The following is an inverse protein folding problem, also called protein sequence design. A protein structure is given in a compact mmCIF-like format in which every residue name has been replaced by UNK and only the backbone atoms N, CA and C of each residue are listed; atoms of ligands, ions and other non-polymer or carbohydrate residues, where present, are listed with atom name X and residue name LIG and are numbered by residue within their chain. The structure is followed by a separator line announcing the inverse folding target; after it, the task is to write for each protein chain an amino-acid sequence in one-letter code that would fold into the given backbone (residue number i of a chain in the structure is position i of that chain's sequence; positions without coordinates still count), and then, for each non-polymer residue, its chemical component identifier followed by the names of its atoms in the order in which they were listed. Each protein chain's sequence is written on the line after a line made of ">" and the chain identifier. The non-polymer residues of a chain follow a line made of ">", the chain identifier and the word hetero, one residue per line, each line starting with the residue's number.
data_IF_453407805229
#
_entry.id   IF_453407805229
#
_cell.length_a   1.000
_cell.length_b   1.000
_cell.length_c   1.000
_cell.angle_alpha   90.00
_cell.angle_beta   90.00
_cell.angle_gamma   90.00
#
_symmetry.space_group_name_H-M   'P 1'
#
loop_
_entity.id
_entity.type
_entity.pdbx_description
1 polymer ?
#
# COMPACT_ATOMS: atom_id res chain seq x y z
N UNK A 1 13.44 -8.32 5.23
CA UNK A 1 13.86 -6.99 6.51
C UNK A 1 15.00 -7.47 7.10
N UNK A 2 15.77 -6.92 7.42
CA UNK A 2 16.86 -8.11 8.64
C UNK A 2 17.03 -6.73 9.59
N UNK A 3 16.68 -5.86 9.62
CA UNK A 3 16.54 -4.01 10.31
C UNK A 3 15.71 -4.69 11.37
N UNK A 4 16.53 -4.29 12.90
CA UNK A 4 15.73 -4.98 14.21
C UNK A 4 15.08 -3.99 14.43
N UNK A 5 15.29 -2.78 14.08
CA UNK A 5 14.19 -1.72 14.79
C UNK A 5 12.83 -1.11 13.16
N UNK A 6 13.10 -2.02 12.55
CA UNK A 6 12.04 -1.86 10.91
C UNK A 6 11.13 -2.78 11.92
N UNK A 7 9.05 -2.24 11.72
CA UNK A 7 7.92 -2.61 12.03
C UNK A 7 8.09 -3.79 11.34
N UNK A 8 8.32 -4.02 10.04
CA UNK A 8 8.65 -5.25 9.38
C UNK A 8 9.63 -6.20 9.27
N UNK A 9 10.27 -6.22 10.49
CA UNK A 9 11.55 -7.38 10.56
C UNK A 9 11.26 -8.70 10.42
N UNK A 10 11.67 -9.02 9.42
CA UNK A 10 11.47 -10.44 10.12
C UNK A 10 10.48 -10.83 8.18
N UNK A 11 9.73 -10.30 8.05
CA UNK A 11 8.94 -9.74 6.91
C UNK A 11 9.63 -9.64 5.59
N UNK A 12 9.11 -9.87 4.52
CA UNK A 12 9.43 -9.62 3.13
C UNK A 12 9.37 -7.58 2.84
N UNK A 13 9.62 -7.28 1.95
CA UNK A 13 10.14 -5.70 1.59
C UNK A 13 10.03 -5.34 0.06
N UNK A 14 9.81 -4.46 -0.36
CA UNK A 14 9.43 -4.25 -2.17
C UNK A 14 10.63 -2.79 -1.64
N UNK A 15 11.65 -3.26 -2.88
CA UNK A 15 12.69 -2.51 -3.45
C UNK A 15 13.30 -1.70 -4.24
N UNK A 16 13.55 -0.71 -4.60
CA UNK A 16 13.51 -0.05 -6.34
C UNK A 16 14.69 -0.57 -6.71
N UNK A 17 14.80 -1.89 -8.01
CA UNK A 17 15.87 -2.00 -8.63
C UNK A 17 17.04 -1.25 -8.93
N UNK A 18 16.47 -0.04 -9.78
CA UNK A 18 16.89 1.11 -10.54
C UNK A 18 16.07 2.61 -9.84
N UNK A 19 16.65 3.70 -9.92
CA UNK A 19 16.26 4.59 -9.72
C UNK A 19 14.52 5.36 -10.22
N UNK A 20 13.87 5.96 -10.18
CA UNK A 20 12.91 5.86 -10.20
C UNK A 20 12.22 7.17 -9.93
N UNK A 21 12.23 8.38 -11.47
CA UNK A 21 11.38 9.22 -10.74
C UNK A 21 9.83 10.26 -10.38
N UNK A 22 9.80 10.72 -9.57
CA UNK A 22 8.70 10.93 -8.80
C UNK A 22 7.47 11.33 -10.11
N UNK A 23 6.50 10.15 -9.80
CA UNK A 23 5.08 9.81 -10.45
C UNK A 23 5.58 8.60 -11.68
N UNK A 24 7.15 8.43 -11.51
CA UNK A 24 6.83 7.17 -12.50
C UNK A 24 6.17 6.03 -11.78
N UNK A 25 5.44 4.91 -12.71
CA UNK A 25 5.19 3.69 -12.65
C UNK A 25 6.38 2.60 -11.70
N UNK A 26 6.00 2.18 -10.46
CA UNK A 26 7.00 1.13 -10.23
C UNK A 26 6.33 -0.40 -10.59
N UNK A 27 4.63 -0.77 -10.23
CA UNK A 27 4.10 -1.28 -11.27
C UNK A 27 2.71 -2.04 -10.65
N UNK A 28 2.02 -2.88 -11.38
CA UNK A 28 0.76 -2.58 -10.92
C UNK A 28 0.49 -4.04 -9.62
N UNK A 29 -0.09 -3.29 -8.42
CA UNK A 29 -1.01 -4.12 -7.53
C UNK A 29 -1.47 -5.03 -8.56
N UNK A 30 -1.20 -6.50 -8.35
CA UNK A 30 -1.71 -7.48 -8.98
C UNK A 30 -2.54 -8.86 -8.12
N UNK A 31 -3.50 -8.82 -7.65
CA UNK A 31 -4.81 -9.71 -7.00
C UNK A 31 -5.85 -10.24 -7.78
N UNK A 32 -7.22 -11.14 -6.92
CA UNK A 32 -7.68 -11.68 -6.99
C UNK A 32 -8.91 -10.36 -7.19
N UNK A 33 -9.87 -10.01 -7.98
CA UNK A 33 -10.71 -8.78 -7.84
C UNK A 33 -11.62 -9.75 -7.43
N UNK A 34 -12.53 -9.09 -6.35
CA UNK A 34 -13.65 -9.67 -5.93
C UNK A 34 -15.09 -8.53 -5.50
N UNK A 35 -16.21 -8.90 -6.16
CA UNK A 35 -17.23 -8.39 -5.91
C UNK A 35 -17.85 -8.48 -4.72
N UNK A 36 -18.71 -7.65 -4.15
CA UNK A 36 -19.89 -7.71 -2.71
C UNK A 36 -20.82 -8.99 -3.25
N UNK A 37 -21.11 -9.39 -2.24
CA UNK A 37 -22.29 -10.36 -2.51
C UNK A 37 -23.42 -9.15 -2.90
N UNK A 38 -24.45 -9.90 -3.73
CA UNK A 38 -25.52 -9.37 -4.26
C UNK A 38 -26.36 -8.33 -3.50
N UNK A 39 -26.75 -8.98 -2.12
CA UNK A 39 -27.60 -7.59 -1.11
C UNK A 39 -26.46 -7.10 -0.17
N UNK A 40 -24.93 -7.19 -0.50
CA UNK A 40 -24.24 -6.66 0.61
C UNK A 40 -24.03 -5.23 0.24
N UNK A 41 -23.70 -4.67 1.38
CA UNK A 41 -23.03 -2.92 1.40
C UNK A 41 -22.19 -3.28 0.74
N UNK A 42 -21.67 -2.17 -0.54
CA UNK A 42 -20.57 -1.90 -1.34
C UNK A 42 -19.08 -2.54 -0.54
N UNK A 43 -18.17 -2.94 -1.08
CA UNK A 43 -17.06 -3.12 -0.25
C UNK A 43 -16.39 -1.80 0.41
N UNK A 44 -16.43 -0.67 0.05
CA UNK A 44 -16.23 0.37 0.73
C UNK A 44 -16.63 0.76 2.08
N UNK A 45 -18.24 0.56 1.71
CA UNK A 45 -19.08 0.43 3.20
C UNK A 45 -19.28 -0.36 3.98
N UNK A 46 -18.44 -1.88 3.91
CA UNK A 46 -19.10 -3.20 4.25
C UNK A 46 -17.98 -2.75 5.52
N UNK A 47 -18.32 -3.12 6.52
CA UNK A 47 -17.51 -3.37 8.24
C UNK A 47 -16.75 -4.26 7.63
N UNK A 48 -15.40 -4.18 8.50
CA UNK A 48 -14.36 -4.81 7.85
C UNK A 48 -14.43 -6.77 8.78
N UNK A 49 -14.74 -7.56 7.57
CA UNK A 49 -14.79 -8.59 7.43
C UNK A 49 -14.41 -9.37 8.53
N UNK A 50 -14.95 -10.68 9.43
CA UNK A 50 -13.51 -10.98 10.14
C UNK A 50 -12.73 -11.59 9.12
N UNK A 51 -12.79 -12.15 7.99
CA UNK A 51 -11.70 -12.60 7.12
C UNK A 51 -10.79 -11.87 6.18
N UNK A 52 -10.70 -10.76 6.67
CA UNK A 52 -10.38 -9.60 5.90
C UNK A 52 -8.73 -9.76 5.87
N UNK A 53 -8.39 -10.09 4.10
CA UNK A 53 -6.80 -10.39 3.97
C UNK A 53 -6.04 -8.95 3.90
N UNK A 54 -4.80 -9.19 5.00
CA UNK A 54 -4.29 -8.21 4.76
C UNK A 54 -3.38 -7.78 3.44
N UNK A 55 -3.49 -7.93 2.50
CA UNK A 55 -3.07 -8.12 1.32
C UNK A 55 -4.16 -7.30 0.13
N UNK A 56 -5.57 -7.11 1.01
CA UNK A 56 -6.50 -6.82 0.40
C UNK A 56 -6.91 -5.60 0.08
N UNK A 57 -7.01 -4.85 -0.81
CA UNK A 57 -6.83 -3.02 -1.12
C UNK A 57 -8.67 -3.06 -1.95
N UNK A 58 -9.38 -1.73 -1.53
CA UNK A 58 -10.60 -1.18 -2.63
C UNK A 58 -9.84 -1.01 -4.04
N UNK A 59 -10.86 -1.29 -4.69
CA UNK A 59 -10.66 -1.33 -6.02
C UNK A 59 -11.99 -0.88 -6.82
N UNK A 60 -11.74 -0.56 -7.88
CA UNK A 60 -12.77 0.05 -9.09
C UNK A 60 -13.10 1.80 -8.75
N UNK A 61 -13.80 2.59 -9.35
CA UNK A 61 -13.93 4.23 -9.90
C UNK A 61 -14.47 4.45 -8.45
N UNK A 62 -15.44 3.70 -8.17
CA UNK A 62 -16.10 4.03 -6.81
C UNK A 62 -15.50 3.03 -5.40
N UNK A 63 -14.52 2.46 -5.80
CA UNK A 63 -14.69 1.48 -4.12
C UNK A 63 -15.58 0.66 -4.81
N UNK A 64 -15.98 0.08 -5.88
CA UNK A 64 -17.29 -1.15 -5.56
C UNK A 64 -16.90 -2.29 -5.79
N UNK A 65 -15.30 -2.66 -5.92
CA UNK A 65 -14.97 -4.12 -6.04
C UNK A 65 -13.49 -3.90 -4.60
N UNK A 66 -12.79 -5.45 -4.45
CA UNK A 66 -11.89 -5.54 -3.97
C UNK A 66 -10.48 -5.73 -4.73
N UNK A 67 -9.65 -6.24 -4.41
CA UNK A 67 -7.98 -6.64 -5.11
C UNK A 67 -7.66 -7.15 -3.95
N UNK A 68 -7.49 -8.65 -3.93
CA UNK A 68 -6.68 -9.70 -2.33
C UNK A 68 -5.52 -10.19 -3.48
N UNK A 69 -4.45 -10.06 -2.92
CA UNK A 69 -2.84 -10.13 -3.44
C UNK A 69 -2.68 -11.56 -2.45
N UNK A 70 -3.11 -12.10 -1.27
CA UNK A 70 -2.90 -12.80 -0.39
C UNK A 70 -2.49 -14.34 -1.25
N UNK A 71 -3.42 -15.12 -2.05
CA UNK A 71 -3.33 -16.08 -2.25
C UNK A 71 -2.12 -15.84 -4.21
N UNK A 72 -2.88 -15.22 -5.23
CA UNK A 72 -2.63 -14.51 -6.46
C UNK A 72 -2.06 -12.94 -6.46
N UNK A 73 -0.83 -12.82 -6.96
CA UNK A 73 -0.32 -11.75 -6.99
C UNK A 73 1.14 -11.49 -7.92
N UNK A 74 1.63 -10.55 -7.27
CA UNK A 74 3.27 -9.68 -7.81
C UNK A 74 3.66 -9.56 -6.55
N UNK A 75 4.96 -8.61 -6.45
CA UNK A 75 5.90 -8.32 -5.92
C UNK A 75 5.22 -6.93 -5.18
N UNK A 76 4.27 -6.59 -5.54
CA UNK A 76 3.42 -5.30 -4.89
C UNK A 76 2.80 -5.72 -3.72
N UNK A 77 2.58 -6.86 -3.22
CA UNK A 77 2.11 -7.42 -2.09
C UNK A 77 3.34 -7.17 -0.75
N UNK A 78 3.88 -7.01 -1.54
CA UNK A 78 5.77 -7.13 -0.21
C UNK A 78 5.50 -5.45 -0.06
N UNK A 79 4.87 -4.27 -0.73
CA UNK A 79 4.94 -2.45 0.47
C UNK A 79 4.88 -2.71 1.51
N UNK A 80 5.63 -2.21 2.41
CA UNK A 80 5.27 -2.14 3.96
C UNK A 80 4.61 -0.60 4.52
N UNK A 81 3.71 -0.55 5.49
CA UNK A 81 3.51 0.47 5.75
C UNK A 81 5.22 1.18 6.07
N UNK A 82 4.89 2.71 5.84
CA UNK A 82 5.69 3.93 6.03
C UNK A 82 5.83 4.08 7.79
N UNK A 83 5.04 3.78 8.41
CA UNK A 83 5.16 4.18 9.65
C UNK A 83 6.09 3.75 10.41
N UNK A 84 7.08 4.08 11.44
CA UNK A 84 7.66 3.37 12.75
C UNK A 84 8.55 2.84 11.92
N UNK A 85 9.06 3.16 10.48
CA UNK A 85 10.46 3.06 10.00
C UNK A 85 11.05 4.40 9.79
N UNK A 86 10.82 5.01 10.45
CA UNK A 86 11.55 6.90 10.28
C UNK A 86 11.54 7.15 8.96
N UNK A 87 10.94 6.94 7.72
CA UNK A 87 11.06 7.55 6.80
C UNK A 87 9.61 7.73 6.20
N UNK A 88 8.91 8.55 5.52
CA UNK A 88 7.98 8.93 4.62
C UNK A 88 7.57 8.04 3.78
N UNK A 89 6.03 7.98 3.43
CA UNK A 89 5.69 7.04 2.61
C UNK A 89 6.34 7.80 1.01
N UNK A 90 6.96 6.64 -0.01
CA UNK A 90 7.52 7.28 -0.78
C UNK A 90 6.77 6.47 -2.37
N UNK A 91 5.45 5.18 -2.36
CA UNK A 91 4.55 5.42 -3.24
C UNK A 91 3.28 5.57 -2.66
N UNK A 92 2.61 5.54 -4.30
CA UNK A 92 1.10 5.91 -3.51
C UNK A 92 0.16 4.74 -4.82
N UNK A 93 -0.74 4.42 -4.34
CA UNK A 93 -1.89 3.73 -5.15
C UNK A 93 -2.96 4.73 -6.11
N UNK A 94 -2.81 4.41 -7.21
CA UNK A 94 -3.64 5.27 -8.13
C UNK A 94 -4.20 4.21 -9.15
N UNK A 95 -5.40 3.99 -9.57
CA UNK A 95 -6.37 3.63 -10.45
C UNK A 95 -5.15 3.78 -11.45
N UNK A 96 -5.56 3.41 -13.01
CA UNK A 96 -4.92 3.43 -14.12
C UNK A 96 -5.83 2.47 -15.28
N UNK A 97 -6.21 3.02 -16.36
CA UNK A 97 -6.23 2.21 -17.41
C UNK A 97 -4.94 1.63 -18.60
N UNK A 98 -5.08 0.51 -18.24
CA UNK A 98 -4.08 -0.22 -19.65
C UNK A 98 -4.51 0.29 -21.10
N UNK A 99 -3.44 -0.73 -22.11
CA UNK A 99 -4.19 -0.14 -23.20
C UNK A 99 -5.22 -0.23 -23.94
N UNK A 100 -5.47 -1.72 -23.39
CA UNK A 100 -7.13 -2.26 -23.64
C UNK A 100 -8.09 -1.57 -23.17
N UNK A 101 -8.08 -0.43 -22.17
CA UNK A 101 -8.97 0.16 -21.18
C UNK A 101 -9.61 -0.36 -20.19
N UNK A 102 -8.62 -1.58 -19.85
CA UNK A 102 -8.75 -1.85 -18.08
C UNK A 102 -8.78 -1.59 -16.95
N UNK A 103 -9.40 -1.38 -15.80
CA UNK A 103 -8.74 -0.67 -14.59
C UNK A 103 -7.59 -1.49 -13.83
N UNK A 104 -6.42 -0.59 -13.72
CA UNK A 104 -5.87 -1.69 -13.18
C UNK A 104 -5.33 -0.43 -11.69
N UNK A 105 -4.97 -1.23 -10.52
CA UNK A 105 -4.59 -0.76 -9.40
C UNK A 105 -3.07 -0.18 -9.36
N UNK A 106 -2.16 0.73 -9.73
CA UNK A 106 -0.74 0.98 -10.66
C UNK A 106 -0.20 1.56 -8.79
N UNK A 107 0.73 0.85 -8.58
CA UNK A 107 1.58 1.79 -7.74
C UNK A 107 2.36 2.67 -7.99
N UNK A 108 2.64 3.81 -7.66
CA UNK A 108 3.00 4.77 -8.55
C UNK A 108 4.22 5.60 -7.27
N UNK A 109 5.32 6.03 -7.67
CA UNK A 109 6.15 6.99 -6.78
C UNK A 109 5.61 8.29 -6.70
N UNK A 110 5.35 8.81 -5.19
CA UNK A 110 4.72 9.73 -4.70
C UNK A 110 5.82 10.74 -4.60
N UNK A 111 7.38 10.68 -3.97
CA UNK A 111 8.08 11.04 -3.42
C UNK A 111 8.59 12.58 -4.20
N UNK A 112 8.39 13.79 -3.71
CA UNK A 112 9.03 14.74 -4.99
C UNK A 112 10.48 14.32 -6.02
N UNK A 113 11.17 13.99 -4.99
CA UNK A 113 12.55 13.48 -5.24
C UNK A 113 12.96 12.39 -6.07
N UNK A 114 11.65 11.63 -6.07
CA UNK A 114 12.17 10.41 -6.66
C UNK A 114 12.53 9.29 -5.49
N UNK A 115 12.48 8.07 -6.05
CA UNK A 115 13.31 7.20 -4.86
C UNK A 115 14.86 6.33 -5.52
N UNK A 116 15.80 6.19 -5.15
CA UNK A 116 16.99 5.87 -5.46
C UNK A 116 17.21 3.91 -5.92
N UNK A 117 18.00 3.60 -6.43
CA UNK A 117 17.98 2.21 -6.07
C UNK A 117 18.35 1.37 -4.64
N UNK A 118 17.80 0.72 -4.53
CA UNK A 118 17.93 0.27 -3.17
C UNK A 118 16.74 0.80 -2.39
N UNK A 119 16.42 1.46 -2.67
CA UNK A 119 15.16 2.29 -1.42
C UNK A 119 13.99 1.25 -1.28
N UNK A 120 13.87 0.93 -0.21
CA UNK A 120 12.62 0.32 -0.04
C UNK A 120 10.97 1.30 0.05
N UNK A 121 10.23 0.74 -1.08
CA UNK A 121 9.20 1.33 -1.62
C UNK A 121 8.39 0.83 -0.29
N UNK A 122 7.54 2.38 0.51
CA UNK A 122 6.82 2.46 1.55
C UNK A 122 5.28 3.20 0.84
N UNK A 123 4.21 2.33 1.59
CA UNK A 123 2.92 2.84 1.58
C UNK A 123 2.66 3.46 2.49
N UNK A 124 1.13 4.34 2.33
CA UNK A 124 0.17 3.95 3.45
C UNK A 124 -0.64 3.25 3.10
N UNK A 125 -1.26 1.83 4.59
CA UNK A 125 -1.90 1.38 4.44
C UNK A 125 -3.63 2.01 4.72
N UNK A 126 -3.20 3.00 5.41
CA UNK A 126 -4.40 3.71 5.39
C UNK A 126 -4.99 3.69 6.59
N UNK A 127 -6.21 4.59 7.33
CA UNK A 127 -6.93 4.43 8.66
C UNK A 127 -7.30 3.15 8.89
N UNK A 128 -8.49 2.93 7.69
CA UNK A 128 -9.21 1.56 8.06
C UNK A 128 -8.27 0.33 8.56
N UNK A 129 -7.36 -0.11 7.85
CA UNK A 129 -6.88 -0.83 8.37
C UNK A 129 -6.01 -1.27 9.24
N UNK A 130 -5.39 -0.03 10.08
CA UNK A 130 -5.11 0.12 11.30
C UNK A 130 -6.38 -0.03 12.37
N UNK A 131 -7.36 0.73 12.04
CA UNK A 131 -8.59 0.34 13.26
C UNK A 131 -8.18 -0.93 13.30
N UNK A 132 -8.77 -1.87 12.24
CA UNK A 132 -9.02 -3.60 12.58
C UNK A 132 -8.34 -3.89 13.48
N UNK A 133 -7.34 -3.19 13.33
CA UNK A 133 -5.65 -3.89 14.08
C UNK A 133 -5.57 -4.02 15.35
N UNK A 134 -5.68 -2.64 15.72
CA UNK A 134 -4.99 -1.93 17.12
C UNK A 134 -6.34 -0.98 17.74
N UNK A 135 -8.04 -1.45 17.21
CA UNK A 135 -8.82 -0.91 17.52
C UNK A 135 -9.24 0.35 18.03
N UNK A 136 -7.83 1.45 18.61
CA UNK A 136 -7.68 2.67 18.84
C UNK A 136 -6.47 3.45 18.04
N UNK A 137 -6.55 4.43 17.14
CA UNK A 137 -5.69 4.84 16.20
C UNK A 137 -4.75 5.67 17.66
N UNK A 138 -5.46 6.12 19.06
CA UNK A 138 -4.47 7.08 19.85
C UNK A 138 -3.14 7.01 20.47
N UNK A 139 -2.84 5.26 20.50
CA UNK A 139 -1.57 4.81 20.68
C UNK A 139 -0.72 4.43 19.32
N UNK A 140 -1.63 5.13 18.37
CA UNK A 140 -0.74 5.00 16.92
C UNK A 140 0.40 6.16 16.23
N UNK A 141 1.87 5.64 16.89
CA UNK A 141 2.48 6.81 17.58
C UNK A 141 3.35 6.76 16.12
N UNK A 142 3.22 7.75 15.42
CA UNK A 142 4.00 8.34 14.21
C UNK A 142 5.20 8.85 14.44
N UNK A 143 6.51 8.14 14.92
CA UNK A 143 7.46 8.60 14.58
C UNK A 143 7.64 9.27 12.88
N UNK A 144 7.24 10.46 13.05
CA UNK A 144 7.84 11.80 11.86
C UNK A 144 9.02 11.63 11.87
N UNK A 145 9.69 11.22 10.90
CA UNK A 145 11.06 11.04 10.14
C UNK A 145 11.54 12.47 10.92
N UNK A 146 13.02 12.49 11.52
CA UNK A 146 13.38 13.78 11.74
C UNK A 146 13.42 14.55 10.85
N UNK A 147 13.05 15.86 10.72
CA UNK A 147 12.91 16.99 10.34
C UNK A 147 14.49 17.23 9.58
N UNK A 148 15.27 16.70 8.85
CA UNK A 148 16.73 17.30 8.26
C UNK A 148 16.50 18.80 7.94
N UNK A 149 16.73 19.57 9.24
CA UNK A 149 16.63 20.95 8.69
C UNK A 149 17.57 21.00 7.17
N UNK A 150 16.68 21.70 6.22
CA UNK A 150 17.06 21.79 5.08
C UNK A 150 18.47 23.00 5.14
N UNK A 151 19.55 22.75 5.55
CA UNK A 151 20.98 23.47 5.41
C UNK A 151 21.14 24.15 3.75
#
# INVERSE_FOLDING_TARGET
>A
IDEPAHPACGQCGLFAAVPLPCGARACDYVGTVRAPPPDGPPVACAPAAADKSDYELDFGAHSELSLDAHIVGNEGRFLNDFRNTGRPPNVEFRLRADRAGALRQGIFVSAKRGVEAGDELLVSYGKPYWRARVGSLDAFVTRRPAREAAG
#
